data_IF_078940003405
#
_entry.id   IF_078940003405
#
_cell.length_a   1.000
_cell.length_b   1.000
_cell.length_c   1.000
_cell.angle_alpha   90.00
_cell.angle_beta   90.00
_cell.angle_gamma   90.00
#
_symmetry.space_group_name_H-M   'P 1'
#
loop_
_entity.id
_entity.type
_entity.pdbx_description
1 polymer ?
#
# COMPACT_ATOMS: atom_id res chain seq x y z
N UNK A 1 -7.30 -37.93 -27.45
CA UNK A 1 -7.52 -36.66 -26.68
C UNK A 1 -6.98 -37.21 -25.33
N UNK A 2 -7.25 -38.31 -25.04
CA UNK A 2 -6.32 -38.27 -23.17
C UNK A 2 -5.26 -38.35 -23.19
N UNK A 3 -3.70 -38.51 -23.83
CA UNK A 3 -2.66 -38.82 -24.14
C UNK A 3 -2.15 -37.19 -24.20
N UNK A 4 -2.96 -36.17 -24.93
CA UNK A 4 -3.01 -34.61 -25.28
C UNK A 4 -3.07 -34.48 -23.90
N UNK A 5 -4.43 -34.62 -23.11
CA UNK A 5 -4.43 -33.66 -21.83
C UNK A 5 -3.39 -33.77 -20.90
N UNK A 6 -3.07 -35.38 -20.76
CA UNK A 6 -1.93 -35.71 -19.75
C UNK A 6 -0.27 -34.47 -20.14
N UNK A 7 -0.11 -34.25 -21.49
CA UNK A 7 1.15 -33.92 -21.64
C UNK A 7 0.77 -32.47 -21.66
N UNK A 8 -0.17 -31.97 -21.98
CA UNK A 8 -0.38 -30.61 -21.47
C UNK A 8 -0.07 -30.27 -20.06
N UNK A 9 -1.14 -31.55 -19.42
CA UNK A 9 -1.16 -30.89 -17.99
C UNK A 9 0.49 -30.65 -17.10
N UNK A 10 1.26 -31.62 -17.73
CA UNK A 10 2.84 -31.80 -17.08
C UNK A 10 3.74 -30.29 -17.34
N UNK A 11 3.22 -30.07 -18.84
CA UNK A 11 3.82 -28.75 -19.21
C UNK A 11 3.53 -27.82 -18.20
N UNK A 12 2.34 -27.72 -17.91
CA UNK A 12 1.58 -26.20 -16.88
C UNK A 12 2.09 -26.71 -15.73
N UNK A 13 2.07 -27.92 -15.09
CA UNK A 13 2.99 -28.22 -13.92
C UNK A 13 4.09 -28.01 -14.13
N UNK A 14 5.33 -28.01 -14.76
CA UNK A 14 6.72 -27.50 -14.69
C UNK A 14 6.60 -26.42 -14.93
N UNK A 15 5.95 -25.93 -16.24
CA UNK A 15 6.22 -24.32 -16.13
C UNK A 15 5.70 -23.77 -14.96
N UNK A 16 4.83 -24.11 -13.93
CA UNK A 16 4.45 -23.54 -12.14
C UNK A 16 5.63 -23.55 -11.70
N UNK A 17 6.08 -24.88 -11.69
CA UNK A 17 7.33 -24.84 -10.73
C UNK A 17 7.77 -23.96 -11.25
N UNK A 18 9.22 -24.00 -12.85
CA UNK A 18 9.81 -23.08 -12.95
C UNK A 18 9.27 -21.88 -12.41
N UNK A 19 8.27 -21.25 -12.52
CA UNK A 19 8.22 -19.65 -12.55
C UNK A 19 8.11 -19.39 -10.76
N UNK A 20 8.38 -20.61 -10.08
CA UNK A 20 8.31 -20.18 -8.51
C UNK A 20 10.07 -19.45 -7.99
N UNK A 21 11.05 -20.29 -8.85
CA UNK A 21 12.26 -19.75 -9.47
C UNK A 21 12.33 -18.32 -9.04
N UNK A 22 11.44 -17.29 -9.94
CA UNK A 22 11.76 -16.03 -10.90
C UNK A 22 10.84 -15.45 -9.18
N UNK A 23 11.84 -15.19 -8.19
CA UNK A 23 11.94 -14.27 -7.00
C UNK A 23 11.78 -12.66 -7.19
N UNK A 24 10.45 -12.07 -6.60
CA UNK A 24 11.02 -10.60 -6.75
C UNK A 24 11.46 -10.30 -5.22
N UNK A 25 12.40 -9.16 -5.32
CA UNK A 25 12.97 -8.51 -3.72
C UNK A 25 11.98 -8.10 -2.72
N UNK A 26 11.85 -8.47 -1.65
CA UNK A 26 10.79 -8.29 -0.60
C UNK A 26 11.09 -6.29 0.23
N UNK A 27 9.77 -5.61 -0.16
CA UNK A 27 9.67 -4.35 0.38
C UNK A 27 9.82 -4.71 2.18
N UNK A 28 11.09 -4.47 2.43
CA UNK A 28 10.96 -5.25 4.14
C UNK A 28 12.11 -4.06 4.85
N UNK A 29 12.03 -3.20 5.36
CA UNK A 29 13.39 -2.97 6.30
C UNK A 29 13.42 -3.16 7.63
N UNK A 30 14.78 -2.85 7.66
CA UNK A 30 15.12 -3.52 9.28
C UNK A 30 14.57 -2.03 10.25
N UNK A 31 14.51 -0.78 9.79
CA UNK A 31 14.15 0.40 10.90
C UNK A 31 12.96 0.89 10.14
N UNK A 32 11.90 1.55 10.72
CA UNK A 32 11.11 2.80 10.29
C UNK A 32 11.79 3.78 10.33
N UNK A 33 11.91 4.50 9.21
CA UNK A 33 12.40 5.98 8.89
C UNK A 33 11.68 7.24 9.81
N UNK A 34 12.85 7.43 10.63
CA UNK A 34 11.77 8.90 11.47
C UNK A 34 11.26 9.84 10.48
N UNK A 35 11.53 9.90 9.26
CA UNK A 35 11.09 10.68 8.64
C UNK A 35 9.73 9.86 7.94
N UNK A 36 9.05 8.87 8.60
CA UNK A 36 8.41 8.29 7.94
C UNK A 36 6.61 9.15 8.24
N UNK A 37 5.73 8.90 7.49
CA UNK A 37 4.54 9.25 7.32
C UNK A 37 4.03 9.21 8.99
N UNK A 38 3.65 8.52 9.92
CA UNK A 38 3.49 8.34 10.63
C UNK A 38 4.41 8.32 12.12
N UNK A 39 5.64 8.55 12.04
CA UNK A 39 6.57 9.08 12.92
C UNK A 39 6.37 10.88 12.92
N UNK A 40 6.33 11.43 11.70
CA UNK A 40 5.91 12.33 11.40
C UNK A 40 4.64 13.30 12.38
N UNK A 41 3.96 12.52 12.33
CA UNK A 41 2.49 12.62 12.55
C UNK A 41 2.13 11.93 14.06
N UNK A 42 2.90 11.69 14.65
CA UNK A 42 2.63 10.46 15.73
C UNK A 42 1.51 11.31 17.37
N UNK A 43 1.16 12.86 16.68
CA UNK A 43 -0.33 12.93 17.30
C UNK A 43 -1.67 12.39 17.07
N UNK A 44 -1.82 11.92 15.50
CA UNK A 44 -2.34 11.77 14.82
C UNK A 44 -3.19 10.60 15.62
N UNK A 45 -4.41 10.65 16.13
CA UNK A 45 -5.35 9.56 16.56
C UNK A 45 -5.41 8.18 16.22
N UNK A 46 -5.03 7.38 17.35
CA UNK A 46 -4.55 6.12 17.00
C UNK A 46 -5.63 5.21 16.19
N UNK A 47 -6.89 5.48 16.05
CA UNK A 47 -7.93 4.89 15.05
C UNK A 47 -7.67 5.42 13.94
N UNK A 48 -6.68 6.71 13.55
CA UNK A 48 -6.73 6.81 12.04
C UNK A 48 -5.68 5.80 11.77
N UNK A 49 -4.09 5.90 12.65
CA UNK A 49 -3.37 5.19 12.25
C UNK A 49 -3.11 3.68 11.99
N UNK A 50 -4.14 3.30 12.71
CA UNK A 50 -4.99 1.96 12.47
C UNK A 50 -5.23 2.15 10.85
N UNK A 51 -6.05 2.58 10.75
CA UNK A 51 -6.55 2.67 9.53
C UNK A 51 -5.42 2.90 8.03
N UNK A 52 -4.87 3.80 8.83
CA UNK A 52 -3.64 4.20 7.43
C UNK A 52 -2.51 2.79 7.25
N UNK A 53 -2.29 2.35 8.63
CA UNK A 53 -1.60 1.00 8.38
C UNK A 53 -2.09 0.08 7.82
N UNK A 54 -3.44 -0.24 8.43
CA UNK A 54 -4.08 -1.39 7.29
C UNK A 54 -4.15 -1.45 5.74
N UNK A 55 -4.77 -0.20 5.51
CA UNK A 55 -5.35 0.30 4.10
C UNK A 55 -4.25 0.83 3.38
N UNK A 56 -3.38 1.53 3.62
CA UNK A 56 -2.21 2.15 2.80
C UNK A 56 -0.53 1.77 2.68
N UNK A 57 0.11 1.35 4.14
CA UNK A 57 1.05 1.12 4.43
C UNK A 57 1.35 -0.01 3.49
N UNK A 58 1.04 -1.07 3.35
CA UNK A 58 1.16 -2.55 2.40
C UNK A 58 2.02 -2.35 1.32
N UNK A 59 1.64 -0.86 0.45
CA UNK A 59 1.58 -0.29 -0.63
C UNK A 59 2.60 0.85 -0.70
N UNK A 60 2.70 1.69 0.47
CA UNK A 60 2.82 3.12 -0.02
C UNK A 60 3.69 3.39 1.45
N UNK A 61 4.36 2.19 2.12
CA UNK A 61 5.50 1.97 3.43
C UNK A 61 7.22 1.61 2.66
N UNK A 62 7.52 1.36 3.49
CA UNK A 62 8.85 0.50 3.43
C UNK A 62 8.76 -0.86 3.67
N UNK A 63 7.29 -1.05 4.24
CA UNK A 63 7.27 -2.23 5.43
C UNK A 63 5.95 -3.19 4.80
N UNK A 64 6.30 -3.64 4.21
CA UNK A 64 4.68 -4.40 3.27
C UNK A 64 4.69 -6.07 4.24
N UNK A 65 3.49 -6.03 5.04
CA UNK A 65 2.60 -6.97 5.49
C UNK A 65 2.63 -8.15 4.61
N UNK A 66 3.59 -9.33 4.11
CA UNK A 66 2.99 -10.06 3.52
C UNK A 66 2.41 -11.23 3.73
N UNK A 67 1.17 -11.65 3.11
CA UNK A 67 0.12 -12.52 3.33
C UNK A 67 0.67 -13.75 2.65
N UNK A 68 0.32 -14.90 3.05
CA UNK A 68 1.07 -16.91 2.51
C UNK A 68 1.20 -16.61 0.76
N UNK A 69 0.01 -15.97 0.46
CA UNK A 69 0.17 -15.76 -1.32
C UNK A 69 1.45 -15.36 -1.94
N UNK A 70 1.49 -13.91 -1.36
CA UNK A 70 2.62 -13.27 -1.58
C UNK A 70 4.47 -13.59 -1.90
N UNK A 71 4.03 -15.19 -1.32
CA UNK A 71 5.38 -15.86 -1.74
C UNK A 71 5.24 -16.67 -3.10
N UNK A 72 4.05 -16.80 -3.24
CA UNK A 72 3.26 -17.82 -5.23
C UNK A 72 3.73 -16.96 -6.13
N UNK A 73 4.49 -17.29 -7.05
CA UNK A 73 4.33 -16.93 -8.34
C UNK A 73 3.27 -17.54 -9.21
N UNK A 74 2.41 -16.87 -9.81
CA UNK A 74 2.51 -15.12 -10.50
C UNK A 74 2.28 -14.12 -9.21
N UNK A 75 1.07 -14.50 -7.88
CA UNK A 75 1.01 -13.20 -6.95
C UNK A 75 2.02 -12.54 -6.66
N UNK A 76 3.06 -13.07 -6.33
CA UNK A 76 4.36 -12.15 -5.76
C UNK A 76 4.68 -11.03 -6.79
N UNK A 77 4.46 -11.46 -8.22
CA UNK A 77 4.85 -10.04 -8.86
C UNK A 77 3.81 -9.46 -9.39
N UNK A 78 2.81 -9.26 -8.94
CA UNK A 78 1.52 -8.49 -9.13
C UNK A 78 1.63 -7.52 -7.65
N UNK A 79 2.01 -8.52 -6.31
CA UNK A 79 2.03 -7.61 -5.27
C UNK A 79 3.36 -6.40 -4.98
N UNK A 80 4.41 -7.07 -6.01
CA UNK A 80 5.83 -6.76 -6.15
C UNK A 80 5.50 -5.00 -6.96
N UNK A 81 4.54 -5.25 -8.34
CA UNK A 81 4.31 -4.30 -8.84
C UNK A 81 3.60 -3.28 -8.41
N UNK A 82 2.48 -3.35 -7.61
CA UNK A 82 1.23 -2.49 -6.85
C UNK A 82 2.11 -1.74 -5.23
N UNK A 83 3.24 -2.63 -5.19
CA UNK A 83 4.14 -2.28 -4.20
C UNK A 83 4.84 -0.66 -4.46
N UNK A 84 5.34 -1.05 -5.96
CA UNK A 84 6.61 -0.48 -6.70
C UNK A 84 5.74 1.09 -7.27
N UNK A 85 4.42 0.80 -7.87
CA UNK A 85 3.46 1.63 -8.28
C UNK A 85 3.18 2.70 -7.35
N UNK A 86 2.65 2.35 -5.90
CA UNK A 86 1.82 2.53 -5.22
C UNK A 86 3.41 3.47 -4.33
N UNK A 87 4.03 3.19 -4.25
CA UNK A 87 5.63 3.86 -3.66
C UNK A 87 5.77 4.91 -5.00
N UNK A 88 6.01 4.75 -6.21
CA UNK A 88 6.43 5.89 -7.09
C UNK A 88 5.50 6.95 -7.17
N UNK A 89 3.84 6.71 -6.43
CA UNK A 89 2.98 7.97 -6.69
C UNK A 89 2.85 8.60 -5.26
N UNK A 90 2.98 8.01 -4.07
CA UNK A 90 3.21 8.07 -2.56
C UNK A 90 4.44 6.78 -2.03
N UNK A 91 5.41 7.78 -1.32
CA UNK A 91 6.10 7.04 -0.60
C UNK A 91 5.88 7.63 0.75
N UNK A 92 5.13 6.96 1.65
CA UNK A 92 5.56 7.22 3.45
C UNK A 92 6.72 7.11 3.84
N UNK A 93 7.94 6.42 4.00
CA UNK A 93 8.90 6.50 4.29
C UNK A 93 9.49 7.80 4.03
N UNK A 94 8.88 8.25 3.06
CA UNK A 94 10.11 9.54 3.15
C UNK A 94 9.52 11.02 3.52
N UNK A 95 8.18 11.18 3.53
CA UNK A 95 7.01 12.08 4.17
C UNK A 95 7.90 13.36 4.75
N UNK A 96 8.34 13.02 5.94
CA UNK A 96 9.22 14.27 6.68
C UNK A 96 10.07 14.79 5.80
N UNK A 97 10.58 14.45 5.13
CA UNK A 97 11.55 15.28 3.78
C UNK A 97 11.42 15.71 3.10
N UNK A 98 9.74 15.55 2.13
CA UNK A 98 9.28 16.57 1.86
C UNK A 98 9.06 18.14 2.20
N UNK A 99 9.43 19.36 1.39
CA UNK A 99 8.64 20.67 1.31
C UNK A 99 6.99 20.30 1.91
N UNK A 100 6.87 21.61 1.98
CA UNK A 100 5.69 22.30 2.73
C UNK A 100 4.33 22.06 1.83
N UNK A 101 5.24 22.34 0.30
CA UNK A 101 4.17 22.10 -1.08
C UNK A 101 3.71 20.79 -1.05
N UNK A 102 4.60 20.22 -1.16
CA UNK A 102 4.35 18.57 -1.95
C UNK A 102 3.69 17.96 -0.45
N UNK A 103 3.94 18.01 0.83
CA UNK A 103 3.20 17.47 1.95
C UNK A 103 2.08 18.19 2.35
N UNK A 104 1.57 19.16 1.62
CA UNK A 104 -0.10 19.96 1.03
C UNK A 104 -0.48 18.73 0.28
N UNK A 105 0.26 18.75 -0.76
CA UNK A 105 -0.65 18.56 -2.24
C UNK A 105 -0.71 16.63 -2.04
N UNK A 106 0.25 16.09 -0.86
CA UNK A 106 -0.03 14.67 -0.48
C UNK A 106 -1.19 14.57 -0.16
N UNK A 107 -0.95 15.14 1.00
CA UNK A 107 -2.46 15.08 2.24
C UNK A 107 -3.93 15.68 1.19
N UNK A 108 -3.83 16.52 0.22
CA UNK A 108 -5.29 16.24 -0.31
C UNK A 108 -5.73 15.07 -1.45
N UNK A 109 -4.24 14.62 -1.79
CA UNK A 109 -4.02 13.35 -2.56
C UNK A 109 -4.99 12.42 -2.13
N UNK A 110 -4.17 12.09 -0.66
CA UNK A 110 -4.73 11.18 0.28
C UNK A 110 -6.64 11.17 0.18
N UNK A 111 -7.14 12.38 1.12
CA UNK A 111 -8.51 12.20 0.59
C UNK A 111 -8.95 12.17 -0.54
N UNK A 112 -8.90 12.43 -1.65
CA UNK A 112 -9.02 12.31 -3.34
C UNK A 112 -9.44 11.54 -3.41
N UNK A 113 -7.94 10.28 -3.35
CA UNK A 113 -8.09 8.88 -3.43
C UNK A 113 -8.77 7.89 -2.74
N UNK A 114 -9.34 8.20 -1.78
CA UNK A 114 -10.29 7.72 -0.59
C UNK A 114 -11.68 8.04 -1.00
N UNK A 115 -11.66 9.19 -0.98
CA UNK A 115 -13.33 9.70 -1.26
C UNK A 115 -13.61 9.51 -2.56
N UNK A 116 -13.10 9.21 -3.51
CA UNK A 116 -13.42 8.56 -5.07
C UNK A 116 -12.94 6.69 -5.13
N UNK A 117 -13.11 6.08 -3.79
CA UNK A 117 -12.70 4.94 -3.66
C UNK A 117 -11.92 4.35 -4.73
N UNK A 118 -10.56 5.53 -5.20
CA UNK A 118 -9.67 4.56 -6.10
C UNK A 118 -8.47 4.17 -4.73
N UNK A 119 -8.59 4.20 -3.82
CA UNK A 119 -7.38 3.72 -2.78
C UNK A 119 -8.41 3.17 -1.44
N UNK A 120 -8.17 2.34 -1.04
CA UNK A 120 -7.38 0.67 -1.43
C UNK A 120 -8.18 -0.03 -2.39
N UNK A 121 -7.37 -0.17 -3.92
CA UNK A 121 -7.66 -0.98 -4.89
C UNK A 121 -8.36 -1.89 -4.58
N UNK A 122 -9.88 -2.25 -5.65
CA UNK A 122 -10.79 -3.60 -5.45
C UNK A 122 -10.31 -4.85 -5.18
N UNK A 123 -8.94 -5.19 -5.75
CA UNK A 123 -8.39 -6.22 -5.93
C UNK A 123 -7.51 -6.42 -4.97
N UNK A 124 -7.27 -5.70 -3.91
CA UNK A 124 -6.41 -5.68 -2.66
C UNK A 124 -7.29 -5.86 -1.87
N UNK A 125 -8.67 -5.26 -1.60
CA UNK A 125 -9.64 -5.52 -1.00
C UNK A 125 -10.39 -7.20 -1.25
N UNK A 126 -10.62 -7.58 -2.47
CA UNK A 126 -11.32 -8.66 -1.92
C UNK A 126 -10.72 -9.50 -1.24
N UNK A 127 -9.28 -9.43 -0.96
CA UNK A 127 -8.07 -10.36 0.21
C UNK A 127 -8.29 -9.95 1.46
N UNK A 128 -8.29 -8.02 1.57
CA UNK A 128 -7.92 -7.42 2.93
C UNK A 128 -9.21 -7.09 3.11
N UNK A 129 -10.39 -7.61 3.58
CA UNK A 129 -11.44 -7.16 4.19
C UNK A 129 -11.27 -6.03 5.24
N UNK A 130 -10.44 -6.23 5.82
CA UNK A 130 -10.06 -5.26 7.36
C UNK A 130 -9.37 -4.01 6.68
N UNK A 131 -9.20 -3.74 5.17
CA UNK A 131 -8.63 -2.60 4.79
C UNK A 131 -9.69 -1.45 4.54
N UNK A 132 -10.92 -2.10 4.21
CA UNK A 132 -12.06 -1.33 3.75
C UNK A 132 -12.51 -0.28 4.46
N UNK A 133 -12.18 0.98 4.09
CA UNK A 133 -12.63 1.92 4.36
C UNK A 133 -13.94 2.12 4.70
N UNK A 134 -14.89 2.29 6.16
CA UNK A 134 -15.90 2.83 5.96
C UNK A 134 -16.26 4.50 6.03
N UNK A 135 -17.39 5.14 5.79
CA UNK A 135 -17.70 6.35 5.05
C UNK A 135 -17.23 7.02 6.56
N UNK A 136 -16.97 6.46 7.67
CA UNK A 136 -16.34 7.22 8.89
C UNK A 136 -14.86 7.55 8.99
N UNK A 137 -14.74 6.27 8.39
CA UNK A 137 -12.97 6.48 8.32
C UNK A 137 -12.55 7.47 7.28
N UNK A 138 -13.36 7.45 5.62
CA UNK A 138 -12.98 8.47 5.03
C UNK A 138 -13.24 9.42 5.28
N UNK A 139 -14.05 9.88 5.92
CA UNK A 139 -14.74 11.42 6.42
C UNK A 139 -13.78 11.87 7.55
N UNK A 140 -12.94 10.92 8.47
CA UNK A 140 -11.95 11.35 9.56
C UNK A 140 -10.48 11.36 9.03
N UNK A 141 -10.54 10.40 7.65
CA UNK A 141 -8.93 10.64 6.75
C UNK A 141 -8.96 12.28 6.33
N UNK A 142 -10.33 12.57 5.48
CA UNK A 142 -10.41 13.91 5.06
C UNK A 142 -9.94 14.84 5.92
N UNK A 143 -10.93 14.92 7.50
CA UNK A 143 -11.20 16.60 8.15
C UNK A 143 -9.62 16.26 8.89
N UNK A 144 -8.80 14.93 9.26
CA UNK A 144 -7.37 15.22 9.49
C UNK A 144 -5.99 15.56 8.58
N UNK A 145 -6.19 15.07 7.28
CA UNK A 145 -5.48 16.25 6.46
C UNK A 145 -5.59 17.42 5.94
N UNK A 146 -7.23 17.61 6.04
CA UNK A 146 -7.38 18.88 5.76
C UNK A 146 -6.77 19.93 6.96
N UNK A 147 -7.08 19.55 8.01
CA UNK A 147 -6.42 20.27 9.32
C UNK A 147 -5.11 19.99 9.50
N UNK A 148 -3.88 19.45 9.32
CA UNK A 148 -2.71 19.46 8.36
C UNK A 148 -1.97 20.46 7.74
N UNK A 149 -2.45 19.87 6.76
CA UNK A 149 -2.51 20.91 5.51
C UNK A 149 -2.60 22.26 6.00
N UNK A 150 -3.54 22.89 6.62
CA UNK A 150 -4.18 24.11 7.24
C UNK A 150 -2.93 24.24 8.27
N UNK A 151 -2.46 23.31 9.12
CA UNK A 151 -1.52 23.26 10.06
C UNK A 151 -0.06 24.26 9.15
N UNK A 152 0.11 23.77 8.73
CA UNK A 152 1.45 23.67 7.50
C UNK A 152 1.44 25.22 7.13
N UNK A 153 0.09 25.25 6.62
CA UNK A 153 0.17 27.10 6.11
C UNK A 153 0.22 28.13 6.97
N UNK A 154 -0.13 27.78 8.08
CA UNK A 154 -0.24 28.41 9.18
C UNK A 154 1.39 28.96 10.23
N UNK A 155 2.03 27.77 9.97
CA UNK A 155 3.79 27.68 9.93
C UNK A 155 4.25 28.93 9.58
N UNK A 156 3.95 29.49 8.13
CA UNK A 156 4.41 30.33 7.52
C UNK A 156 4.14 32.02 7.80
#
# INVERSE_FOLDING_TARGET
MKRIGRVSLYILLGSFILIQFLRTEKNVSDEVSPFDFLEVNADMPDMLQASFKTSCYDCHSDNTNYPWYAHLAPFSWIIDQHIRNGKSEMNFAGYGTLDDRHKIGLLDEICEAVSDSTMPPQNYLMLHRDAILTPEDITAICEWTETEALGIIRKK
#
